data_IF_500658188361
#
_entry.id   IF_500658188361
#
_cell.length_a   1.000
_cell.length_b   1.000
_cell.length_c   1.000
_cell.angle_alpha   90.00
_cell.angle_beta   90.00
_cell.angle_gamma   90.00
#
_symmetry.space_group_name_H-M   'P 1'
#
loop_
_entity.id
_entity.type
_entity.pdbx_description
1 polymer ?
#
# COMPACT_ATOMS: atom_id res chain seq x y z
N UNK A 1 -0.67 -8.10 31.21
CA UNK A 1 -1.17 -8.98 30.65
C UNK A 1 -2.31 -9.15 30.52
N UNK A 2 -3.21 -8.06 30.01
CA UNK A 2 -4.73 -7.98 29.64
C UNK A 2 -5.07 -8.01 28.51
N UNK A 3 -4.51 -8.29 27.33
CA UNK A 3 -4.77 -7.50 25.90
C UNK A 3 -4.74 -8.73 25.30
N UNK A 4 -5.11 -9.97 25.20
CA UNK A 4 -4.87 -11.19 24.54
C UNK A 4 -6.38 -11.30 23.82
N UNK A 5 -6.23 -11.30 22.55
CA UNK A 5 -7.29 -11.03 21.72
C UNK A 5 -8.38 -12.31 21.78
N UNK A 6 -7.93 -13.12 22.28
CA UNK A 6 -8.86 -14.50 22.63
C UNK A 6 -9.41 -15.16 24.12
N UNK A 7 -8.76 -13.94 24.76
CA UNK A 7 -9.55 -14.26 25.99
C UNK A 7 -10.17 -13.28 26.85
N UNK A 8 -10.14 -12.13 26.59
CA UNK A 8 -10.99 -10.74 26.84
C UNK A 8 -12.22 -10.50 26.42
N UNK A 9 -13.21 -10.56 26.56
CA UNK A 9 -14.42 -10.12 26.57
C UNK A 9 -14.56 -8.43 25.98
N UNK A 10 -13.91 -7.84 26.75
CA UNK A 10 -13.48 -6.25 26.88
C UNK A 10 -12.31 -6.01 25.45
N UNK A 11 -11.94 -6.96 24.90
CA UNK A 11 -11.10 -6.22 23.40
C UNK A 11 -12.06 -6.08 22.24
N UNK A 12 -13.12 -7.09 22.49
CA UNK A 12 -13.95 -6.64 21.41
C UNK A 12 -14.67 -5.02 21.68
N UNK A 13 -14.88 -4.64 22.80
CA UNK A 13 -15.49 -3.75 22.99
C UNK A 13 -14.15 -2.12 22.86
N UNK A 14 -13.02 -2.70 23.23
CA UNK A 14 -11.65 -1.85 22.88
C UNK A 14 -11.32 -1.71 21.36
N UNK A 15 -11.84 -2.25 20.60
CA UNK A 15 -11.69 -2.14 18.94
C UNK A 15 -12.70 -1.54 18.15
N UNK A 16 -13.73 -1.79 18.91
CA UNK A 16 -14.73 -1.32 17.93
C UNK A 16 -14.97 0.22 18.07
N UNK A 17 -14.60 1.06 17.27
CA UNK A 17 -14.96 2.51 17.61
C UNK A 17 -16.51 2.71 17.82
N UNK A 18 -16.45 3.87 18.51
CA UNK A 18 -17.87 4.55 18.94
C UNK A 18 -18.84 4.61 17.68
N UNK A 19 -18.58 4.75 16.43
CA UNK A 19 -19.07 4.99 15.34
C UNK A 19 -19.66 3.96 14.75
N UNK A 20 -18.95 2.67 14.82
CA UNK A 20 -19.67 1.02 14.79
C UNK A 20 -20.24 1.13 15.96
N UNK A 21 -20.21 1.21 17.27
CA UNK A 21 -21.46 1.04 18.16
C UNK A 21 -22.51 2.07 17.84
N UNK A 22 -22.34 2.87 17.31
CA UNK A 22 -23.60 4.05 17.23
C UNK A 22 -24.44 3.67 15.75
N UNK A 23 -23.87 3.04 14.65
CA UNK A 23 -24.07 2.36 13.46
C UNK A 23 -25.16 1.60 13.95
N UNK A 24 -24.60 0.82 14.37
CA UNK A 24 -25.15 -0.62 15.03
C UNK A 24 -26.32 -0.86 16.14
N UNK A 25 -26.64 0.51 16.30
CA UNK A 25 -27.40 0.84 17.02
C UNK A 25 -28.82 1.14 16.51
N UNK A 26 -30.24 0.69 17.01
CA UNK A 26 -31.26 1.42 16.14
C UNK A 26 -31.81 2.37 16.44
N UNK A 27 -31.47 3.21 17.75
CA UNK A 27 -31.43 4.87 18.45
C UNK A 27 -30.88 5.23 17.21
N UNK A 28 -30.40 5.46 16.29
CA UNK A 28 -28.85 6.52 15.26
C UNK A 28 -29.56 6.27 14.46
N UNK A 29 -30.37 5.70 13.44
CA UNK A 29 -30.37 5.27 12.25
C UNK A 29 -30.80 6.52 11.52
N UNK A 30 -31.55 6.98 11.97
CA UNK A 30 -32.06 8.59 11.22
C UNK A 30 -30.91 9.64 10.98
N UNK A 31 -29.36 9.47 11.52
CA UNK A 31 -28.40 10.14 12.13
C UNK A 31 -27.43 9.58 11.18
N UNK A 32 -27.37 8.73 10.42
CA UNK A 32 -26.09 8.34 9.55
C UNK A 32 -26.66 9.07 8.18
N UNK A 33 -25.64 9.73 8.03
CA UNK A 33 -26.23 10.25 5.99
C UNK A 33 -24.64 8.97 5.27
N UNK A 34 -24.49 8.39 4.78
CA UNK A 34 -23.97 7.25 3.66
C UNK A 34 -23.60 8.87 2.79
N UNK A 35 -21.93 8.81 2.08
CA UNK A 35 -22.12 9.27 0.96
C UNK A 35 -21.97 8.17 -0.08
N UNK A 36 -22.37 8.04 -1.10
CA UNK A 36 -22.45 7.04 -1.92
C UNK A 36 -21.82 7.56 -3.43
N UNK A 37 -21.39 8.86 -3.53
CA UNK A 37 -20.45 8.94 -4.92
C UNK A 37 -19.00 9.15 -4.47
N UNK A 38 -18.45 9.00 -5.66
CA UNK A 38 -16.89 8.95 -5.36
C UNK A 38 -16.38 9.54 -6.27
N UNK A 39 -15.12 10.44 -6.10
CA UNK A 39 -14.85 11.02 -7.42
C UNK A 39 -13.09 11.49 -7.63
N UNK A 40 -12.26 9.79 -7.45
CA UNK A 40 -11.19 9.32 -7.01
C UNK A 40 -10.82 8.87 -8.22
N UNK A 41 -11.29 7.50 -8.42
CA UNK A 41 -10.76 6.12 -8.66
C UNK A 41 -11.35 6.20 -10.29
N UNK A 42 -10.81 5.64 -11.24
CA UNK A 42 -11.58 5.53 -12.40
C UNK A 42 -12.46 4.11 -12.35
N UNK A 43 -13.41 4.07 -12.92
CA UNK A 43 -14.72 3.47 -13.00
C UNK A 43 -14.23 1.79 -12.78
N UNK A 44 -13.16 1.32 -13.70
CA UNK A 44 -12.36 -0.09 -13.88
C UNK A 44 -11.74 -0.20 -12.01
N UNK A 45 -11.04 0.30 -11.65
CA UNK A 45 -11.42 0.67 -10.18
C UNK A 45 -12.18 0.53 -9.22
N UNK A 46 -12.75 1.03 -9.07
CA UNK A 46 -14.28 1.46 -8.46
C UNK A 46 -15.08 0.58 -8.24
N UNK A 47 -14.97 -0.32 -9.28
CA UNK A 47 -16.43 -1.78 -9.76
C UNK A 47 -15.75 -2.27 -8.68
N UNK A 48 -14.64 -3.11 -8.21
CA UNK A 48 -14.18 -4.22 -7.65
C UNK A 48 -14.39 -3.95 -6.10
N UNK A 49 -13.84 -2.53 -5.70
CA UNK A 49 -14.02 -2.35 -4.43
C UNK A 49 -15.63 -2.24 -4.08
N UNK A 50 -16.70 -1.13 -4.83
CA UNK A 50 -18.14 -1.33 -4.50
C UNK A 50 -18.32 -2.65 -4.73
N UNK A 51 -18.59 -3.19 -5.54
CA UNK A 51 -18.93 -4.71 -5.52
C UNK A 51 -18.74 -5.69 -3.92
N UNK A 52 -17.44 -5.50 -3.96
CA UNK A 52 -16.91 -6.66 -2.87
C UNK A 52 -17.43 -6.13 -1.44
N UNK A 53 -17.36 -4.73 -1.01
CA UNK A 53 -17.16 -3.42 -0.03
C UNK A 53 -18.67 -2.86 0.63
N UNK A 54 -18.92 -2.47 -0.45
CA UNK A 54 -20.12 -1.50 -0.65
C UNK A 54 -21.46 -2.21 -1.12
N UNK A 55 -21.52 -3.30 -1.80
CA UNK A 55 -22.68 -4.20 -1.86
C UNK A 55 -23.09 -3.43 -2.95
N UNK A 56 -22.14 -2.65 -4.75
CA UNK A 56 -22.34 -2.20 -5.46
C UNK A 56 -22.95 -0.91 -5.62
N UNK A 57 -23.11 0.02 -4.28
CA UNK A 57 -23.85 0.84 -3.57
C UNK A 57 -22.88 2.49 -4.46
N UNK A 58 -21.59 1.93 -4.65
CA UNK A 58 -20.78 3.57 -5.12
C UNK A 58 -20.52 3.62 -5.87
N UNK A 59 -21.47 4.93 -6.42
CA UNK A 59 -21.69 5.77 -7.97
C UNK A 59 -20.19 6.17 -8.19
N UNK A 60 -19.86 6.32 -9.49
CA UNK A 60 -18.86 7.27 -9.81
C UNK A 60 -19.19 8.69 -10.33
N UNK A 61 -18.68 9.62 -9.52
CA UNK A 61 -19.05 11.02 -9.98
C UNK A 61 -18.54 11.48 -11.89
N UNK A 62 -18.94 12.49 -11.79
CA UNK A 62 -18.14 13.09 -13.05
C UNK A 62 -16.76 13.01 -13.45
N UNK A 63 -16.05 13.26 -14.53
CA UNK A 63 -14.87 12.97 -14.53
C UNK A 63 -13.52 12.45 -13.81
N UNK A 64 -14.19 10.90 -13.24
CA UNK A 64 -13.34 9.74 -13.31
C UNK A 64 -12.81 9.04 -13.86
N UNK A 65 -13.44 9.04 -15.30
CA UNK A 65 -13.26 8.22 -16.49
C UNK A 65 -12.61 9.09 -17.48
N UNK A 66 -11.92 10.35 -17.34
CA UNK A 66 -11.02 10.75 -17.94
C UNK A 66 -9.81 10.80 -17.73
N UNK A 67 -9.38 10.70 -19.21
CA UNK A 67 -8.02 10.50 -19.75
C UNK A 67 -6.91 11.58 -19.10
N UNK A 68 -5.85 11.47 -17.81
CA UNK A 68 -5.43 12.41 -17.53
C UNK A 68 -4.03 12.36 -18.39
N UNK A 69 -3.18 13.50 -18.22
CA UNK A 69 -1.60 13.34 -19.20
C UNK A 69 -1.23 12.79 -18.20
N UNK A 70 -0.99 12.34 -17.42
CA UNK A 70 -0.05 11.22 -17.08
C UNK A 70 -0.47 9.93 -17.18
N UNK A 71 -2.19 9.74 -17.37
CA UNK A 71 -2.10 8.77 -18.17
C UNK A 71 -2.23 8.05 -19.49
N UNK A 72 -2.04 9.00 -20.44
CA UNK A 72 -1.51 8.91 -21.54
C UNK A 72 -0.02 7.95 -21.96
N UNK A 73 0.78 8.81 -20.89
CA UNK A 73 2.33 8.19 -20.70
C UNK A 73 1.98 7.00 -20.18
N UNK A 74 1.25 6.74 -19.14
CA UNK A 74 1.69 5.34 -18.67
C UNK A 74 0.59 4.29 -19.62
N UNK A 75 -0.47 4.78 -20.12
CA UNK A 75 -0.58 3.81 -20.97
C UNK A 75 -0.35 3.36 -22.50
N UNK A 76 0.76 4.56 -22.74
CA UNK A 76 1.87 4.36 -23.81
C UNK A 76 2.99 3.08 -23.77
N UNK A 77 3.32 3.19 -22.09
CA UNK A 77 3.93 1.75 -21.48
C UNK A 77 3.66 0.74 -21.73
N UNK A 78 2.61 0.78 -20.85
CA UNK A 78 1.23 -0.37 -20.80
C UNK A 78 0.75 -1.07 -22.20
N UNK A 79 0.73 0.01 -23.44
CA UNK A 79 1.01 -0.95 -24.76
C UNK A 79 2.25 -1.83 -24.42
N UNK A 80 3.47 -1.33 -24.13
CA UNK A 80 4.44 -2.36 -24.52
C UNK A 80 4.55 -3.65 -23.99
N UNK A 81 3.70 -3.61 -22.81
CA UNK A 81 3.37 -5.19 -22.61
C UNK A 81 1.97 -6.09 -23.04
N UNK A 82 1.60 -5.83 -24.30
CA UNK A 82 1.10 -6.26 -25.36
C UNK A 82 1.53 -7.77 -26.04
N UNK A 83 0.64 -8.67 -25.53
CA UNK A 83 -0.78 -8.90 -25.48
C UNK A 83 -0.84 -9.51 -24.04
N UNK A 84 0.12 -9.49 -23.00
CA UNK A 84 0.34 -9.73 -21.72
C UNK A 84 -0.86 -8.59 -21.26
N UNK A 85 -0.67 -7.61 -21.74
CA UNK A 85 -1.66 -6.86 -20.84
C UNK A 85 -3.05 -6.57 -21.57
N UNK A 86 -4.23 -6.67 -20.78
CA UNK A 86 -5.18 -6.89 -20.75
C UNK A 86 -6.33 -5.42 -22.05
N UNK A 87 -5.24 -4.23 -21.60
CA UNK A 87 -5.97 -2.98 -21.77
C UNK A 87 -6.78 -2.29 -20.40
N UNK A 88 -7.05 -2.82 -19.20
CA UNK A 88 -7.50 -2.62 -18.20
C UNK A 88 -6.70 -1.89 -17.31
N UNK A 89 -7.35 -0.93 -16.48
CA UNK A 89 -6.75 -0.02 -15.30
C UNK A 89 -6.05 -1.08 -14.06
N UNK A 90 -6.62 -2.52 -13.82
CA UNK A 90 -5.80 -3.43 -13.00
C UNK A 90 -5.12 -4.31 -13.36
N UNK A 91 -3.94 -4.27 -12.72
CA UNK A 91 -2.97 -4.76 -13.49
C UNK A 91 -2.87 -6.20 -11.82
N UNK A 92 -2.03 -7.11 -12.44
CA UNK A 92 -1.22 -8.06 -11.32
C UNK A 92 -0.49 -8.51 -11.80
N UNK A 93 0.90 -8.57 -11.44
CA UNK A 93 1.85 -9.17 -11.30
C UNK A 93 1.99 -10.30 -10.76
N UNK A 94 2.62 -11.55 -11.51
CA UNK A 94 2.41 -13.09 -10.83
C UNK A 94 4.02 -12.51 -10.30
N UNK A 95 4.09 -12.82 -8.98
CA UNK A 95 5.87 -12.69 -8.27
C UNK A 95 5.49 -14.46 -7.92
N UNK A 96 5.02 -15.31 -8.56
CA UNK A 96 5.12 -16.42 -7.95
C UNK A 96 6.44 -16.85 -8.47
N UNK A 97 7.56 -17.35 -7.16
CA UNK A 97 8.65 -17.52 -7.62
C UNK A 97 9.63 -17.56 -6.32
N UNK A 98 9.23 -16.40 -5.78
CA UNK A 98 10.27 -15.83 -4.49
C UNK A 98 9.34 -16.04 -3.46
N UNK A 99 10.14 -16.91 -2.29
CA UNK A 99 9.57 -16.21 -1.12
C UNK A 99 9.63 -15.88 0.06
N UNK A 100 9.04 -15.13 0.99
CA UNK A 100 8.75 -13.94 1.71
C UNK A 100 9.75 -14.21 2.60
N UNK A 101 10.57 -13.26 3.40
CA UNK A 101 11.63 -13.62 4.14
C UNK A 101 10.92 -12.63 5.19
N UNK A 102 11.87 -12.30 6.75
CA UNK A 102 11.71 -11.51 7.67
C UNK A 102 13.20 -10.95 7.84
N UNK A 103 13.56 -9.94 7.71
CA UNK A 103 15.01 -9.46 7.45
C UNK A 103 15.12 -9.40 9.11
N UNK A 104 16.53 -9.85 9.93
CA UNK A 104 16.47 -10.24 11.33
C UNK A 104 15.65 -11.01 11.90
N UNK A 105 15.52 -10.67 12.95
CA UNK A 105 14.58 -11.44 14.40
C UNK A 105 13.27 -10.50 14.11
N UNK A 106 13.02 -10.14 12.96
CA UNK A 106 11.46 -9.36 12.74
C UNK A 106 10.11 -10.48 12.57
N UNK A 107 8.99 -9.63 12.87
CA UNK A 107 7.98 -10.49 11.89
C UNK A 107 7.38 -10.00 10.82
N UNK A 108 8.06 -8.97 10.42
CA UNK A 108 7.58 -8.01 8.91
C UNK A 108 8.23 -8.97 7.93
N UNK A 109 7.40 -8.80 6.65
CA UNK A 109 7.72 -9.68 6.25
C UNK A 109 8.73 -8.91 4.57
N UNK A 110 9.50 -8.94 3.50
CA UNK A 110 9.80 -8.73 2.31
C UNK A 110 9.84 -10.00 1.28
N UNK A 111 9.31 -9.44 0.34
CA UNK A 111 9.47 -10.44 -1.01
C UNK A 111 10.17 -9.56 -2.05
N UNK A 112 12.01 -10.39 -2.24
CA UNK A 112 12.59 -9.54 -2.95
C UNK A 112 12.69 -9.29 -4.72
N UNK A 113 11.33 -10.37 -4.96
CA UNK A 113 11.58 -10.07 -6.52
C UNK A 113 10.02 -9.23 -6.36
N UNK A 114 9.21 -9.30 -5.47
CA UNK A 114 7.92 -8.17 -5.71
C UNK A 114 8.59 -6.91 -5.65
N UNK A 115 9.42 -6.22 -4.68
CA UNK A 115 10.64 -5.18 -4.73
C UNK A 115 11.15 -5.05 -6.23
N UNK A 116 11.75 -6.03 -6.77
CA UNK A 116 12.26 -5.32 -7.32
C UNK A 116 11.79 -5.13 -8.81
N UNK A 117 10.92 -6.16 -9.04
CA UNK A 117 10.02 -6.34 -10.69
C UNK A 117 8.86 -5.21 -10.22
N UNK A 118 8.53 -4.74 -9.00
CA UNK A 118 7.96 -2.97 -8.56
C UNK A 118 8.77 -1.81 -9.46
N UNK A 119 10.04 -1.79 -8.74
CA UNK A 119 11.03 -0.73 -9.10
C UNK A 119 11.40 -0.92 -10.26
N UNK A 120 11.40 -1.87 -10.95
CA UNK A 120 11.75 -1.67 -12.69
C UNK A 120 10.44 -1.69 -13.21
N UNK A 121 9.48 -2.00 -12.46
CA UNK A 121 8.26 -1.24 -13.62
C UNK A 121 7.95 0.30 -13.18
N UNK A 122 8.60 0.69 -12.12
CA UNK A 122 8.58 2.51 -11.92
C UNK A 122 9.24 2.86 -12.94
N UNK A 123 10.29 2.09 -12.64
CA UNK A 123 11.55 2.51 -13.80
C UNK A 123 11.58 2.93 -15.34
N UNK A 124 10.94 1.77 -15.87
CA UNK A 124 10.40 1.53 -16.80
C UNK A 124 8.94 2.50 -17.46
N UNK A 125 8.40 2.77 -16.66
CA UNK A 125 6.89 3.55 -17.27
C UNK A 125 7.99 5.04 -17.05
N UNK A 126 8.93 5.38 -16.21
CA UNK A 126 9.37 6.83 -16.02
C UNK A 126 10.05 6.97 -17.11
N UNK A 127 10.64 6.22 -17.67
CA UNK A 127 11.88 6.36 -18.74
C UNK A 127 11.10 6.52 -20.01
N UNK A 128 9.77 6.06 -20.31
CA UNK A 128 9.11 6.49 -20.99
C UNK A 128 9.00 7.67 -21.59
N UNK A 129 8.89 7.97 -22.89
CA UNK A 129 8.91 9.25 -23.48
C UNK A 129 7.11 9.55 -24.08
N UNK A 130 6.86 10.57 -22.82
CA UNK A 130 5.37 10.93 -23.41
C UNK A 130 5.07 11.19 -24.63
N UNK A 131 3.93 10.51 -25.04
CA UNK A 131 3.08 11.16 -26.25
C UNK A 131 2.65 12.21 -26.22
N UNK A 132 1.96 13.04 -27.95
CA UNK A 132 1.25 14.45 -27.16
C UNK A 132 0.56 14.08 -26.85
N UNK A 133 0.35 15.49 -25.66
CA UNK A 133 -0.60 15.24 -24.69
C UNK A 133 -0.25 14.76 -23.46
N UNK A 134 0.74 13.70 -23.30
CA UNK A 134 1.01 13.36 -22.24
C UNK A 134 2.10 14.10 -21.42
N UNK A 135 2.39 13.37 -19.98
CA UNK A 135 3.12 14.28 -19.39
C UNK A 135 4.66 13.59 -19.14
N UNK A 136 6.00 13.79 -18.55
CA UNK A 136 6.76 13.05 -18.15
C UNK A 136 6.76 12.63 -16.55
N UNK A 137 6.48 11.36 -16.76
CA UNK A 137 6.39 10.53 -15.19
C UNK A 137 7.07 10.70 -14.39
N UNK A 138 7.01 11.37 -12.87
CA UNK A 138 8.03 11.19 -11.71
C UNK A 138 7.67 10.13 -10.75
N UNK A 139 8.63 10.03 -10.24
CA UNK A 139 8.44 9.16 -8.53
C UNK A 139 7.58 9.93 -7.84
N UNK A 140 6.91 11.01 -7.58
CA UNK A 140 5.35 11.30 -6.98
C UNK A 140 4.18 10.90 -7.41
N UNK A 141 3.96 10.53 -9.16
CA UNK A 141 3.23 10.25 -9.28
C UNK A 141 2.85 8.91 -8.48
N UNK A 142 3.66 8.03 -7.95
CA UNK A 142 3.77 7.07 -7.83
C UNK A 142 3.51 6.49 -6.50
N UNK A 143 2.24 6.26 -5.95
CA UNK A 143 1.86 6.21 -4.20
C UNK A 143 2.39 4.39 -4.37
N UNK A 144 3.15 3.95 -3.78
CA UNK A 144 3.56 2.19 -3.00
C UNK A 144 3.23 2.04 -2.23
N UNK A 145 1.89 1.02 -1.66
CA UNK A 145 1.70 0.53 -1.19
C UNK A 145 2.04 -1.32 -0.05
N UNK A 146 2.16 -1.24 0.66
CA UNK A 146 2.56 -2.58 1.30
C UNK A 146 1.96 -2.33 2.61
N UNK A 147 1.60 -3.73 3.39
CA UNK A 147 1.40 -4.48 4.72
C UNK A 147 2.51 -4.09 5.61
N UNK A 148 4.05 -4.51 4.99
CA UNK A 148 4.72 -4.92 6.01
C UNK A 148 5.94 -3.45 5.77
N UNK A 149 6.62 -3.28 7.38
CA UNK A 149 7.69 -2.23 6.83
C UNK A 149 8.69 -2.46 6.36
N UNK A 150 9.11 -3.62 6.65
CA UNK A 150 10.13 -4.26 6.40
C UNK A 150 10.35 -3.79 4.56
N UNK A 151 9.28 -4.29 4.22
CA UNK A 151 8.43 -4.31 2.66
C UNK A 151 9.19 -2.81 2.76
N UNK A 152 8.42 -2.04 2.67
CA UNK A 152 8.70 -0.40 2.72
C UNK A 152 9.95 -0.20 2.71
N UNK A 153 10.52 -0.25 4.01
CA UNK A 153 12.23 0.44 3.91
C UNK A 153 12.80 -0.26 2.88
N UNK A 154 12.63 -1.73 2.48
CA UNK A 154 13.42 -2.29 1.27
C UNK A 154 13.46 -1.68 -0.31
N UNK A 155 11.89 -1.26 -0.57
CA UNK A 155 11.53 -0.25 -1.61
C UNK A 155 12.08 0.95 -1.85
N UNK A 156 12.24 1.83 -0.65
CA UNK A 156 12.80 2.91 -0.17
C UNK A 156 14.73 2.94 -0.35
N UNK A 157 15.15 2.00 0.22
CA UNK A 157 16.80 1.95 -0.04
C UNK A 157 16.82 1.36 -1.39
N UNK A 158 16.46 0.20 -1.49
CA UNK A 158 16.60 -0.27 -3.07
C UNK A 158 16.36 1.03 -4.62
N UNK A 159 15.02 1.52 -3.94
CA UNK A 159 14.65 2.88 -5.13
C UNK A 159 15.94 4.08 -5.07
N UNK A 160 16.09 4.40 -3.85
CA UNK A 160 17.25 5.31 -3.76
C UNK A 160 18.96 4.43 -4.55
N UNK A 161 19.18 3.25 -4.34
CA UNK A 161 20.15 3.09 -4.80
C UNK A 161 20.19 2.63 -6.45
N UNK A 162 19.17 2.82 -6.95
CA UNK A 162 19.08 2.56 -8.53
C UNK A 162 18.46 3.89 -8.74
N UNK A 163 18.90 4.82 -7.83
CA UNK A 163 18.35 6.42 -8.50
C UNK A 163 16.54 7.00 -8.82
N UNK A 164 16.19 5.85 -8.68
CA UNK A 164 14.17 6.35 -9.24
C UNK A 164 14.28 7.30 -7.54
N UNK A 165 14.46 6.88 -6.69
CA UNK A 165 13.85 7.88 -5.99
C UNK A 165 14.87 8.67 -5.13
N UNK A 166 15.04 10.18 -5.60
CA UNK A 166 16.05 11.21 -4.68
C UNK A 166 15.82 12.16 -3.98
N UNK A 167 16.60 12.80 -3.60
CA UNK A 167 16.39 13.92 -2.25
C UNK A 167 15.16 15.03 -2.96
N UNK A 168 14.28 15.67 -2.85
CA UNK A 168 13.24 16.03 -3.72
C UNK A 168 12.01 15.89 -4.55
N UNK A 169 12.55 14.84 -5.20
CA UNK A 169 11.44 13.46 -5.87
C UNK A 169 11.73 12.15 -5.47
N UNK A 170 10.76 12.01 -4.51
CA UNK A 170 10.72 10.39 -3.55
C UNK A 170 9.31 9.79 -4.11
N UNK A 171 9.69 8.62 -4.51
CA UNK A 171 9.03 7.34 -4.32
C UNK A 171 7.88 7.51 -3.26
N UNK A 172 6.21 7.93 -3.17
CA UNK A 172 6.12 7.69 -2.21
C UNK A 172 5.27 6.53 -1.74
N UNK A 173 6.10 5.75 -0.32
CA UNK A 173 6.10 4.76 0.14
C UNK A 173 5.19 4.04 1.44
N UNK A 174 4.19 3.89 1.62
CA UNK A 174 3.75 3.78 2.44
C UNK A 174 3.18 2.41 3.14
N UNK A 175 2.58 2.17 4.51
CA UNK A 175 2.06 1.14 4.92
C UNK A 175 0.81 1.01 5.07
N UNK A 176 0.36 0.31 4.56
CA UNK A 176 -1.50 0.18 4.28
C UNK A 176 -2.26 0.97 5.83
N UNK A 177 -1.34 0.76 7.07
CA UNK A 177 -2.45 1.17 8.37
C UNK A 177 -2.16 2.42 7.81
N UNK A 178 -0.89 3.18 7.71
CA UNK A 178 -0.34 4.13 7.92
C UNK A 178 -0.92 5.49 6.40
N UNK A 179 -1.71 4.82 5.25
CA UNK A 179 -2.62 5.17 4.46
C UNK A 179 -3.74 5.68 4.61
N UNK A 180 -3.91 6.50 5.80
CA UNK A 180 -5.51 7.61 5.85
C UNK A 180 -5.55 8.16 4.96
N UNK A 181 -5.99 8.22 4.15
CA UNK A 181 -6.82 9.71 3.27
C UNK A 181 -5.51 9.89 2.20
N UNK A 182 -4.07 9.37 1.95
CA UNK A 182 -3.29 9.26 0.83
C UNK A 182 -4.03 9.02 -0.63
N UNK A 183 -3.36 9.61 -1.17
CA UNK A 183 -4.04 9.09 -2.75
C UNK A 183 -2.97 9.20 -3.92
N UNK A 184 -2.75 8.32 -4.79
CA UNK A 184 -1.32 8.86 -5.91
C UNK A 184 -2.24 8.31 -6.84
N UNK A 185 -1.93 8.95 -8.05
CA UNK A 185 -2.59 8.66 -9.42
C UNK A 185 -2.24 7.41 -9.97
N UNK A 186 -0.91 6.71 -9.48
CA UNK A 186 -0.63 5.30 -9.93
C UNK A 186 -0.76 4.57 -8.41
N UNK A 187 -1.51 3.63 -8.07
CA UNK A 187 -1.05 2.78 -7.01
C UNK A 187 0.09 1.42 -7.24
N UNK A 188 0.72 1.12 -6.58
CA UNK A 188 2.09 -0.11 -6.74
C UNK A 188 1.31 -0.70 -5.21
N UNK A 189 0.83 -1.95 -5.46
CA UNK A 189 0.90 -2.59 -4.19
C UNK A 189 1.49 -3.79 -4.39
N UNK A 190 2.57 -4.12 -3.03
CA UNK A 190 3.15 -5.38 -2.66
C UNK A 190 2.60 -6.11 -1.25
N UNK A 191 2.22 -6.66 -1.96
CA UNK A 191 1.85 -7.76 -0.75
C UNK A 191 2.80 -8.36 -0.27
N UNK A 192 3.93 -8.58 -0.42
CA UNK A 192 5.03 -9.26 -0.06
C UNK A 192 4.78 -10.35 0.89
N UNK A 193 3.96 -11.28 0.74
CA UNK A 193 3.31 -12.56 1.35
C UNK A 193 3.29 -13.77 -0.12
N UNK A 194 4.01 -14.64 0.56
CA UNK A 194 4.42 -15.74 -0.02
C UNK A 194 5.16 -16.61 0.36
N UNK A 195 4.57 -17.73 1.01
CA UNK A 195 4.89 -18.94 2.14
C UNK A 195 5.12 -20.46 1.51
N UNK A 196 6.29 -20.95 1.22
CA UNK A 196 6.25 -22.47 0.78
C UNK A 196 5.02 -23.03 0.99
N UNK A 197 4.76 -24.26 0.33
CA UNK A 197 3.03 -25.01 0.17
C UNK A 197 2.46 -24.28 1.26
N UNK A 198 1.87 -23.08 1.64
CA UNK A 198 1.00 -22.65 2.19
C UNK A 198 0.86 -20.55 1.90
N UNK A 199 0.39 -21.09 0.50
CA UNK A 199 0.10 -19.82 -0.13
C UNK A 199 -1.24 -19.07 0.20
N UNK A 200 -1.95 -19.16 1.61
CA UNK A 200 -2.96 -18.73 1.97
C UNK A 200 -2.83 -18.44 3.25
N UNK A 201 -1.11 -18.51 3.70
CA UNK A 201 -0.69 -17.78 5.01
C UNK A 201 -0.26 -16.20 4.75
N UNK A 202 -1.54 -15.57 4.76
CA UNK A 202 -1.41 -14.43 4.08
C UNK A 202 -1.03 -12.90 5.13
N UNK A 203 -1.29 -13.49 6.30
CA UNK A 203 -0.99 -12.57 7.66
C UNK A 203 -2.37 -11.13 7.25
N UNK A 204 -1.28 -10.05 7.55
CA UNK A 204 -2.11 -8.67 7.13
C UNK A 204 -2.63 -8.48 6.07
N UNK A 205 -2.34 -9.16 4.56
CA UNK A 205 -2.89 -9.38 3.94
C UNK A 205 -4.42 -9.59 3.37
N UNK A 206 -4.53 -10.51 4.85
CA UNK A 206 -5.97 -11.62 4.25
C UNK A 206 -7.34 -10.19 5.55
N UNK A 207 -6.81 -9.10 5.90
CA UNK A 207 -7.41 -8.11 6.59
C UNK A 207 -8.30 -7.46 5.69
N UNK A 208 -9.57 -7.90 5.42
CA UNK A 208 -10.23 -6.93 4.75
C UNK A 208 -10.18 -5.15 4.57
N UNK A 209 -9.99 -4.60 6.20
CA UNK A 209 -10.42 -3.63 5.81
C UNK A 209 -8.88 -2.91 5.44
N UNK A 210 -8.04 -3.20 5.51
CA UNK A 210 -6.53 -3.29 5.25
C UNK A 210 -6.90 -3.61 3.73
N UNK A 211 -7.77 -4.47 2.96
CA UNK A 211 -7.35 -4.43 1.51
C UNK A 211 -8.32 -3.64 0.79
N UNK A 212 -9.63 -3.11 1.58
CA UNK A 212 -10.34 -1.41 0.88
C UNK A 212 -9.76 -0.87 0.97
N UNK A 213 -8.90 -0.35 1.90
CA UNK A 213 -8.13 0.80 2.50
C UNK A 213 -7.15 0.70 0.87
N UNK A 214 -6.37 0.07 1.01
CA UNK A 214 -5.20 -0.55 0.01
C UNK A 214 -5.63 -0.22 -1.47
N UNK A 215 -6.56 -1.01 -2.01
CA UNK A 215 -7.39 -1.21 -3.47
C UNK A 215 -7.81 0.41 -3.70
N UNK A 216 -8.17 1.19 -2.75
CA UNK A 216 -9.07 2.38 -3.62
C UNK A 216 -8.09 3.60 -3.20
N UNK A 217 -6.90 3.61 -3.52
CA UNK A 217 -5.56 4.36 -3.51
C UNK A 217 -5.69 5.65 -4.88
N UNK A 218 -5.69 4.43 -5.70
CA UNK A 218 -5.62 4.80 -7.15
C UNK A 218 -6.27 5.73 -8.06
N UNK A 219 -6.44 6.60 -8.47
CA UNK A 219 -7.07 7.25 -9.16
C UNK A 219 -6.87 6.31 -10.96
N UNK A 220 -5.63 6.36 -11.22
CA UNK A 220 -6.00 5.84 -12.95
C UNK A 220 -5.48 4.30 -13.13
N UNK A 221 -3.96 4.07 -12.14
CA UNK A 221 -3.76 2.86 -12.47
C UNK A 221 -3.84 2.00 -11.01
N UNK A 222 -4.30 0.80 -10.92
CA UNK A 222 -3.73 0.07 -9.83
C UNK A 222 -2.58 -1.08 -10.63
N UNK A 223 -1.77 -1.43 -9.60
CA UNK A 223 -1.21 -2.90 -9.71
C UNK A 223 -0.55 -3.48 -9.17
N UNK A 224 -1.12 -4.48 -8.60
CA UNK A 224 -0.20 -5.62 -7.92
C UNK A 224 0.77 -6.44 -7.85
N UNK A 225 1.24 -7.01 -6.97
CA UNK A 225 2.37 -7.59 -7.00
C UNK A 225 2.51 -8.62 -6.08
N UNK A 226 2.62 -9.95 -6.09
CA UNK A 226 2.20 -11.22 -5.64
C UNK A 226 2.25 -12.62 -5.66
N UNK A 227 2.01 -13.20 -5.41
CA UNK A 227 2.11 -14.73 -5.37
C UNK A 227 0.46 -14.99 -6.16
N UNK A 228 0.27 -14.58 -7.34
CA UNK A 228 -1.01 -14.42 -8.20
C UNK A 228 -1.30 -15.85 -8.57
N UNK A 229 -0.48 -16.22 -8.96
CA UNK A 229 -1.13 -17.64 -9.74
C UNK A 229 -1.57 -18.69 -8.48
N UNK A 230 -0.58 -19.02 -7.37
CA UNK A 230 -1.49 -19.77 -6.29
C UNK A 230 -2.03 -19.09 -5.64
N UNK A 231 -2.85 -18.21 -5.54
CA UNK A 231 -4.15 -18.09 -5.22
C UNK A 231 -5.11 -17.70 -5.98
N UNK A 232 -5.20 -17.88 -7.35
CA UNK A 232 -5.90 -18.34 -8.08
C UNK A 232 -6.38 -19.49 -8.17
N UNK A 233 -5.22 -20.38 -8.10
CA UNK A 233 -5.42 -21.84 -8.17
C UNK A 233 -6.30 -22.11 -6.32
N UNK A 234 -6.33 -21.79 -5.92
CA UNK A 234 -6.73 -21.66 -4.48
C UNK A 234 -8.19 -21.17 -4.40
N UNK A 235 -8.36 -20.48 -5.38
CA UNK A 235 -9.99 -19.91 -5.47
C UNK A 235 -10.90 -20.70 -6.51
N UNK A 236 -9.95 -21.44 -7.69
CA UNK A 236 -10.70 -22.33 -8.11
C UNK A 236 -10.82 -23.64 -7.90
N UNK A 237 -9.76 -24.03 -6.72
CA UNK A 237 -10.17 -25.19 -6.06
C UNK A 237 -11.34 -25.22 -5.01
N UNK A 238 -12.05 -23.93 -4.36
CA UNK A 238 -12.85 -23.03 -3.98
C UNK A 238 -12.20 -23.74 -2.53
N UNK A 239 -11.12 -23.38 -2.18
CA UNK A 239 -10.60 -23.44 -0.81
C UNK A 239 -11.16 -22.70 -0.13
N UNK A 240 -11.93 -23.13 0.95
CA UNK A 240 -13.00 -22.87 2.00
C UNK A 240 -12.52 -21.47 2.85
N UNK A 241 -10.89 -21.23 3.23
CA UNK A 241 -10.71 -20.43 3.97
C UNK A 241 -10.74 -18.74 2.79
N UNK A 242 -11.19 -19.04 1.77
CA UNK A 242 -11.46 -17.65 0.50
C UNK A 242 -12.56 -17.66 0.14
N UNK A 243 -13.52 -19.05 0.38
CA UNK A 243 -15.39 -19.32 0.33
C UNK A 243 -15.71 -18.11 1.08
N UNK A 244 -17.16 -17.72 0.53
CA UNK A 244 -18.13 -17.17 1.55
C UNK A 244 -18.22 -17.71 2.99
N UNK A 245 -18.19 -16.87 3.90
CA UNK A 245 -17.76 -17.62 5.57
C UNK A 245 -16.63 -17.76 5.83
N UNK A 246 -15.41 -17.41 5.15
CA UNK A 246 -14.18 -18.38 5.30
C UNK A 246 -13.35 -16.66 5.49
N UNK A 247 -11.97 -17.35 6.55
CA UNK A 247 -11.89 -15.99 7.40
C UNK A 247 -10.66 -14.80 5.98
N UNK A 248 -10.58 -15.03 4.60
CA UNK A 248 -10.13 -14.72 3.87
C UNK A 248 -11.38 -14.64 3.06
N UNK A 249 -12.38 -14.68 2.86
CA UNK A 249 -13.77 -14.47 1.78
C UNK A 249 -13.38 -13.12 0.94
N UNK A 250 -12.85 -11.66 1.20
CA UNK A 250 -12.81 -10.44 1.06
C UNK A 250 -11.40 -10.98 -0.09
N UNK A 251 -10.73 -11.49 0.81
CA UNK A 251 -9.48 -11.72 -0.28
C UNK A 251 -9.61 -13.01 -1.75
N UNK A 252 -10.57 -13.88 -1.59
CA UNK A 252 -10.78 -14.52 -2.35
C UNK A 252 -11.49 -13.84 -3.36
N UNK A 253 -12.80 -13.03 -3.16
CA UNK A 253 -13.38 -11.78 -4.42
C UNK A 253 -12.38 -10.99 -4.96
N UNK A 254 -11.31 -10.94 -4.28
CA UNK A 254 -9.98 -9.51 -5.33
C UNK A 254 -9.58 -10.65 -5.93
N UNK A 255 -9.28 -11.99 -5.50
CA UNK A 255 -8.63 -12.26 -6.78
C UNK A 255 -9.29 -13.44 -7.48
N UNK A 256 -10.47 -13.85 -7.22
CA UNK A 256 -11.88 -14.22 -8.22
C UNK A 256 -12.07 -13.29 -9.52
N UNK A 257 -12.18 -11.61 -8.97
CA UNK A 257 -12.09 -10.67 -9.70
C UNK A 257 -10.89 -10.31 -11.08
N UNK A 258 -9.43 -10.37 -10.36
CA UNK A 258 -8.49 -10.32 -10.79
C UNK A 258 -8.01 -11.69 -12.41
N UNK A 259 -8.88 -12.48 -11.98
CA UNK A 259 -8.86 -14.03 -12.99
C UNK A 259 -10.03 -13.54 -13.89
N UNK A 260 -10.99 -13.20 -13.37
CA UNK A 260 -11.98 -13.60 -13.82
C UNK A 260 -12.39 -12.32 -15.11
N UNK A 261 -11.55 -11.33 -14.69
CA UNK A 261 -11.22 -10.03 -15.65
C UNK A 261 -9.82 -10.35 -16.72
N UNK A 262 -8.94 -11.08 -16.74
CA UNK A 262 -7.81 -11.50 -16.72
C UNK A 262 -7.01 -10.35 -16.58
N UNK A 263 -6.72 -9.84 -15.35
CA UNK A 263 -5.87 -8.68 -15.28
C UNK A 263 -4.29 -9.30 -14.71
N UNK A 264 -4.47 -10.60 -14.79
CA UNK A 264 -2.98 -11.24 -14.25
C UNK A 264 -1.78 -11.50 -15.31
N UNK A 265 -0.54 -11.03 -15.42
CA UNK A 265 0.29 -10.76 -16.33
C UNK A 265 1.42 -12.21 -15.40
N UNK A 266 1.96 -13.07 -16.08
CA UNK A 266 2.97 -13.70 -16.10
C UNK A 266 4.11 -13.75 -15.65
N UNK A 267 4.94 -13.75 -14.27
CA UNK A 267 7.06 -13.16 -14.51
C UNK A 267 7.50 -13.51 -16.30
N UNK A 268 7.13 -14.23 -16.73
CA UNK A 268 7.59 -14.79 -17.95
C UNK A 268 7.35 -13.65 -19.56
N UNK A 269 6.43 -13.80 -19.24
CA UNK A 269 6.12 -12.72 -20.09
C UNK A 269 6.47 -11.31 -19.71
N UNK A 270 6.37 -10.86 -18.53
CA UNK A 270 6.88 -9.66 -18.09
C UNK A 270 8.50 -9.49 -18.49
N UNK A 271 9.19 -10.91 -18.22
CA UNK A 271 10.77 -10.40 -18.08
C UNK A 271 11.17 -10.57 -19.72
N UNK A 272 10.52 -10.86 -20.66
CA UNK A 272 10.29 -11.06 -22.25
C UNK A 272 9.85 -9.43 -22.76
N UNK A 273 9.07 -8.78 -21.94
CA UNK A 273 8.58 -7.38 -22.55
C UNK A 273 9.47 -6.49 -22.13
N UNK A 274 10.15 -6.61 -20.74
CA UNK A 274 11.05 -5.90 -19.54
C UNK A 274 12.08 -6.84 -19.84
N UNK A 275 13.35 -6.57 -20.30
CA UNK A 275 14.30 -7.49 -19.76
C UNK A 275 14.99 -6.70 -18.84
N UNK A 276 15.77 -7.64 -17.92
CA UNK A 276 16.39 -7.30 -16.76
C UNK A 276 17.68 -6.38 -17.53
N UNK A 277 17.97 -5.09 -17.56
CA UNK A 277 19.50 -4.71 -17.66
C UNK A 277 20.58 -5.07 -16.33
N UNK A 278 21.36 -6.18 -17.18
CA UNK A 278 22.10 -6.77 -16.32
C UNK A 278 23.18 -5.63 -15.44
N UNK A 279 23.38 -4.89 -16.72
CA UNK A 279 24.56 -3.58 -16.65
C UNK A 279 23.87 -2.34 -15.54
N UNK A 280 22.44 -2.54 -14.70
CA UNK A 280 21.79 -1.91 -14.01
C UNK A 280 22.29 -1.83 -12.58
N UNK A 281 22.61 -2.82 -12.57
CA UNK A 281 22.68 -3.74 -10.86
C UNK A 281 23.83 -3.87 -10.53
N UNK A 282 25.23 -3.02 -11.05
CA UNK A 282 26.35 -3.13 -10.47
C UNK A 282 26.98 -1.83 -9.90
N UNK A 283 26.36 -0.95 -9.50
CA UNK A 283 26.17 -0.16 -8.46
C UNK A 283 26.67 -0.27 -6.95
N UNK A 284 27.83 -0.71 -6.70
CA UNK A 284 27.84 -0.24 -5.66
C UNK A 284 27.95 0.35 -4.75
N UNK A 285 26.68 1.14 -3.84
CA UNK A 285 26.97 2.49 -3.06
C UNK A 285 26.79 1.44 -1.72
N UNK A 286 27.58 2.63 -0.59
CA UNK A 286 27.68 2.07 0.84
C UNK A 286 26.41 3.20 0.85
N UNK A 287 25.27 2.12 1.28
CA UNK A 287 23.93 2.38 1.79
C UNK A 287 24.27 2.22 3.49
N UNK A 288 23.38 2.69 4.41
CA UNK A 288 23.59 2.06 5.55
C UNK A 288 22.44 0.71 5.96
N UNK A 289 22.79 -0.24 6.50
CA UNK A 289 22.18 -1.62 6.57
C UNK A 289 20.80 -1.37 7.11
N UNK A 290 19.60 -2.27 6.79
CA UNK A 290 18.55 -1.80 7.61
C UNK A 290 19.04 -1.71 9.46
N UNK A 291 19.53 -2.45 9.84
CA UNK A 291 19.99 -2.57 11.34
C UNK A 291 20.41 -1.05 11.80
N UNK A 292 21.41 -0.70 11.00
CA UNK A 292 21.84 0.58 11.12
C UNK A 292 20.88 1.99 10.97
N UNK A 293 19.57 1.43 10.19
CA UNK A 293 18.53 2.03 10.11
C UNK A 293 17.62 2.34 11.15
N UNK A 294 17.55 1.35 11.90
CA UNK A 294 16.63 1.11 12.85
C UNK A 294 17.15 1.60 14.08
N UNK A 295 18.84 1.19 14.40
CA UNK A 295 19.41 1.90 15.44
C UNK A 295 19.26 3.69 15.78
N UNK A 296 19.50 4.36 13.96
CA UNK A 296 19.22 5.73 14.16
C UNK A 296 17.99 6.57 14.52
N UNK A 297 16.55 5.63 14.11
CA UNK A 297 15.49 5.97 14.47
C UNK A 297 15.10 5.26 16.20
N UNK A 298 15.79 4.89 16.58
CA UNK A 298 15.47 4.77 18.21
C UNK A 298 16.48 4.82 19.02
N UNK A 299 17.43 5.94 18.30
CA UNK A 299 18.20 7.07 18.61
C UNK A 299 17.63 8.45 18.84
N UNK A 300 16.75 8.50 17.60
CA UNK A 300 15.90 9.81 17.26
C UNK A 300 14.55 9.80 18.35
N UNK A 301 14.02 8.68 18.44
CA UNK A 301 12.99 8.85 19.70
C UNK A 301 13.56 8.77 20.88
N UNK A 302 14.83 8.47 21.27
CA UNK A 302 14.87 8.78 22.22
C UNK A 302 15.32 9.82 22.47
N UNK A 303 15.94 10.84 21.27
CA UNK A 303 16.04 12.22 21.80
C UNK A 303 14.97 12.93 21.57
N UNK A 304 14.09 12.83 21.37
CA UNK A 304 12.53 13.48 21.33
C UNK A 304 11.77 13.05 22.63
N UNK A 305 11.61 12.12 22.94
CA UNK A 305 11.78 11.91 24.24
C UNK A 305 12.50 12.61 25.51
N UNK A 306 14.08 12.23 25.03
CA UNK A 306 14.49 13.34 26.38
C UNK A 306 13.88 15.08 26.30
N UNK A 307 13.81 15.26 25.18
CA UNK A 307 13.52 16.96 24.56
C UNK A 307 11.88 17.11 25.45
N UNK A 308 11.20 16.06 25.14
CA UNK A 308 9.55 16.59 26.21
C UNK A 308 10.34 16.04 27.81
N UNK A 309 10.45 15.28 28.37
CA UNK A 309 11.45 15.81 29.66
C UNK A 309 11.94 17.01 30.02
N UNK A 310 12.29 17.51 29.05
CA UNK A 310 13.27 18.86 29.39
C UNK A 310 12.77 20.28 29.84
N UNK A 311 11.29 20.23 29.60
CA UNK A 311 10.53 21.58 29.42
C UNK A 311 10.33 22.09 30.75
N UNK A 312 10.10 21.08 31.90
CA UNK A 312 9.53 21.76 33.07
C UNK A 312 10.53 21.82 34.43
N UNK A 313 11.73 22.51 33.92
CA UNK A 313 12.48 23.26 34.94
C UNK A 313 13.29 24.59 34.83
N UNK A 314 12.32 25.68 34.59
CA UNK A 314 12.61 26.83 34.53
C UNK A 314 11.06 28.12 34.95
N UNK A 315 10.29 27.47 36.15
CA UNK A 315 9.34 28.74 36.82
C UNK A 315 9.34 28.18 38.46
N UNK A 316 10.63 28.86 39.06
CA UNK A 316 10.42 29.32 40.13
C UNK A 316 11.46 30.43 40.62
N UNK A 317 10.47 31.38 41.44
CA UNK A 317 10.74 32.47 42.01
C UNK A 317 11.71 33.49 42.02
N UNK A 318 11.71 34.80 41.81
CA UNK A 318 12.05 35.82 41.95
C UNK A 318 10.41 36.68 42.61
N UNK A 319 10.43 36.89 43.90
CA UNK A 319 9.13 38.17 44.26
C UNK A 319 10.30 39.74 44.85
N UNK A 320 9.72 39.76 43.94
CA UNK A 320 10.56 41.47 44.16
C UNK A 320 9.05 42.78 45.17
N UNK A 321 9.43 42.78 46.05
CA UNK A 321 8.25 43.99 46.87
C UNK A 321 8.51 45.41 46.23
N UNK A 322 7.09 45.84 45.94
CA UNK A 322 6.67 47.38 45.59
C UNK A 322 6.66 47.98 47.27
N UNK A 323 7.93 48.49 46.84
CA UNK A 323 8.57 49.80 48.12
C UNK A 323 8.20 51.08 47.44
N UNK A 324 6.57 51.83 47.97
CA UNK A 324 6.57 53.30 47.95
C UNK A 324 7.53 53.96 48.10
N UNK A 325 7.65 55.41 47.28
CA UNK A 325 7.82 56.54 47.75
C UNK A 325 7.61 57.52 46.55
N UNK A 326 6.69 58.17 46.44
CA UNK A 326 6.84 60.06 46.49
C UNK A 326 8.29 60.47 45.64
N UNK A 327 8.17 61.42 44.84
CA UNK A 327 7.26 62.59 44.24
C UNK A 327 7.05 62.92 43.06
#
# INVERSE_FOLDING_TARGET
MATSMGYNEFFEVLTRSFFVVMKNSRMWDDCLVELDTQYRMHSQIAKPVSDIWYKGKLNNGPNTDDDTPEWLTMQKFLDTLRPAWNGRRIIAIDCSGSYSHCPGNGTSHVNDLEVDTLLRFADRAMKTVPPPGGVKLEPRHFLITTPYNATKWEIITKGGELGISQKGNRLDVQNTRAVQGGQGIFNLISFAKNKAGKPLSLGMVGDSHNLNVTLSRAMCLQVIFGNIAPWVQAVENQAPIVMRGGDLEYFGKVIESIHTNKDAIAMADLNSLMPIDEDAMAVEVKVPTFDAMIKTNEKGRAKKAKAATGVEKKSAFGRQEQGVRRR
#
